data_IF_781710306633
#
_entry.id   IF_781710306633
#
_cell.length_a   1.000
_cell.length_b   1.000
_cell.length_c   1.000
_cell.angle_alpha   90.00
_cell.angle_beta   90.00
_cell.angle_gamma   90.00
#
_symmetry.space_group_name_H-M   'P 1'
#
loop_
_entity.id
_entity.type
_entity.pdbx_description
1 polymer ?
#
# COMPACT_ATOMS: atom_id res chain seq x y z
N UNK A 1 -10.15 6.56 29.05
CA UNK A 1 -8.91 5.79 28.25
C UNK A 1 -9.62 5.06 27.01
N UNK A 2 -8.79 5.84 26.13
CA UNK A 2 -9.40 5.98 24.60
C UNK A 2 -9.03 4.43 24.52
N UNK A 3 -10.58 3.70 24.19
CA UNK A 3 -10.27 2.43 23.51
C UNK A 3 -9.21 2.23 22.43
N UNK A 4 -8.27 0.91 22.26
CA UNK A 4 -7.75 1.01 21.08
C UNK A 4 -8.10 1.57 19.37
N UNK A 5 -8.80 1.12 19.21
CA UNK A 5 -9.64 1.49 18.24
C UNK A 5 -9.60 3.06 17.20
N UNK A 6 -8.67 3.87 18.01
CA UNK A 6 -8.46 4.94 17.50
C UNK A 6 -6.51 5.66 17.72
N UNK A 7 -6.11 4.67 18.36
CA UNK A 7 -4.90 5.78 18.39
C UNK A 7 -3.78 4.89 16.91
N UNK A 8 -4.64 5.03 15.58
CA UNK A 8 -4.13 5.15 14.41
C UNK A 8 -4.41 6.74 13.96
N UNK A 9 -4.98 7.30 14.74
CA UNK A 9 -5.29 8.92 14.36
C UNK A 9 -4.33 9.83 14.70
N UNK A 10 -3.47 9.49 15.93
CA UNK A 10 -2.47 10.13 16.37
C UNK A 10 -1.45 10.11 15.16
N UNK A 11 -0.78 9.04 14.40
CA UNK A 11 0.19 8.53 13.82
C UNK A 11 0.46 10.25 13.01
N UNK A 12 1.63 10.15 12.79
CA UNK A 12 2.47 11.55 11.98
C UNK A 12 2.01 11.27 10.70
N UNK A 13 1.61 10.71 9.92
CA UNK A 13 1.12 10.62 7.99
C UNK A 13 -0.37 11.42 8.51
N UNK A 14 -1.07 11.66 9.63
CA UNK A 14 -2.62 11.68 9.74
C UNK A 14 -2.97 12.84 10.86
N UNK A 15 -1.90 13.45 11.33
CA UNK A 15 -2.09 14.43 11.99
C UNK A 15 -2.63 15.83 11.53
N UNK A 16 -2.14 16.31 10.59
CA UNK A 16 -2.62 16.96 9.57
C UNK A 16 -3.49 16.98 8.69
N UNK A 17 -4.49 15.94 8.57
CA UNK A 17 -5.19 15.77 7.65
C UNK A 17 -6.43 16.13 8.27
N UNK A 18 -7.91 16.28 7.28
CA UNK A 18 -8.81 17.08 7.88
C UNK A 18 -9.68 16.46 8.52
N UNK A 19 -10.44 16.10 8.98
CA UNK A 19 -11.69 15.20 9.70
C UNK A 19 -12.19 14.24 9.02
N UNK A 20 -12.76 14.82 7.74
CA UNK A 20 -13.39 13.78 6.51
C UNK A 20 -12.26 12.93 6.11
N UNK A 21 -11.11 13.16 5.94
CA UNK A 21 -9.88 12.46 5.27
C UNK A 21 -10.32 11.29 6.83
N UNK A 22 -10.06 11.41 7.51
CA UNK A 22 -9.76 10.62 9.43
C UNK A 22 -11.40 9.61 9.23
N UNK A 23 -12.43 10.37 9.06
CA UNK A 23 -13.61 9.37 8.64
C UNK A 23 -13.51 8.61 7.48
N UNK A 24 -12.70 8.97 6.26
CA UNK A 24 -12.59 8.14 5.17
C UNK A 24 -12.11 6.77 5.94
N UNK A 25 -10.74 7.38 6.39
CA UNK A 25 -9.58 6.06 6.75
C UNK A 25 -10.69 5.39 7.72
N UNK A 26 -11.31 5.68 8.81
CA UNK A 26 -11.74 4.69 9.98
C UNK A 26 -13.34 4.16 9.00
N UNK A 27 -13.60 4.35 8.11
CA UNK A 27 -15.26 3.62 7.02
C UNK A 27 -14.28 2.91 6.32
N UNK A 28 -13.00 2.52 6.07
CA UNK A 28 -12.32 1.54 5.79
C UNK A 28 -11.68 0.61 5.80
N UNK A 29 -11.24 1.25 7.36
CA UNK A 29 -10.42 0.51 8.44
C UNK A 29 -11.00 -1.07 8.23
N UNK A 30 -12.21 -1.29 9.02
CA UNK A 30 -12.92 -2.32 8.77
C UNK A 30 -12.99 -3.33 7.71
N UNK A 31 -13.25 -2.72 6.41
CA UNK A 31 -12.78 -3.81 5.32
C UNK A 31 -11.57 -4.48 5.47
N UNK A 32 -10.65 -3.94 5.51
CA UNK A 32 -9.06 -4.77 5.94
C UNK A 32 -8.66 -5.59 7.18
N UNK A 33 -9.07 -5.12 8.42
CA UNK A 33 -9.43 -5.47 9.47
C UNK A 33 -9.70 -6.86 9.47
N UNK A 34 -11.03 -7.12 8.75
CA UNK A 34 -11.70 -8.49 9.00
C UNK A 34 -11.43 -9.05 7.91
N UNK A 35 -10.24 -9.24 6.96
CA UNK A 35 -9.89 -10.02 6.46
C UNK A 35 -9.00 -11.00 7.24
N UNK A 36 -8.94 -12.25 6.55
CA UNK A 36 -8.20 -13.32 7.09
C UNK A 36 -7.11 -12.98 7.30
N UNK A 37 -5.80 -13.83 7.98
CA UNK A 37 -4.85 -13.40 8.21
C UNK A 37 -3.81 -13.95 6.75
N UNK A 38 -4.26 -15.26 6.13
CA UNK A 38 -3.95 -15.21 4.81
C UNK A 38 -4.22 -13.98 3.96
N UNK A 39 -5.49 -13.51 3.58
CA UNK A 39 -5.57 -12.31 2.88
C UNK A 39 -4.51 -11.24 3.67
N UNK A 40 -4.78 -10.94 4.38
CA UNK A 40 -3.89 -9.44 4.81
C UNK A 40 -2.58 -10.05 4.50
N UNK A 41 -1.73 -11.34 4.50
CA UNK A 41 -0.73 -11.75 4.04
C UNK A 41 -0.60 -11.08 2.53
N UNK A 42 -1.54 -11.88 1.77
CA UNK A 42 -1.55 -11.83 0.21
C UNK A 42 -1.83 -10.34 -0.13
N UNK A 43 -2.57 -9.69 0.48
CA UNK A 43 -2.94 -8.34 0.42
C UNK A 43 -1.58 -7.06 0.74
N UNK A 44 -0.82 -7.69 1.63
CA UNK A 44 0.20 -6.98 2.21
C UNK A 44 1.81 -6.82 1.38
N UNK A 45 2.00 -7.76 0.35
CA UNK A 45 2.68 -7.94 -0.36
C UNK A 45 2.05 -7.05 -1.66
N UNK A 46 0.66 -7.54 -2.00
CA UNK A 46 0.17 -6.58 -2.96
C UNK A 46 0.83 -4.84 -2.71
N UNK A 47 0.14 -4.35 -1.71
CA UNK A 47 0.49 -3.30 -1.22
C UNK A 47 2.02 -2.85 -1.49
N UNK A 48 2.74 -3.77 -1.00
CA UNK A 48 4.43 -3.02 -1.09
C UNK A 48 4.42 -2.71 -2.30
N UNK A 49 3.88 -3.53 -3.44
CA UNK A 49 4.15 -3.38 -4.88
C UNK A 49 3.97 -2.14 -5.45
N UNK A 50 2.18 -1.64 -5.02
CA UNK A 50 2.10 -0.46 -5.11
C UNK A 50 2.79 0.89 -4.03
N UNK A 51 3.14 0.54 -3.17
CA UNK A 51 4.19 1.59 -2.41
C UNK A 51 5.38 2.06 -3.15
N UNK A 52 6.11 0.67 -3.32
CA UNK A 52 7.38 1.30 -4.56
C UNK A 52 7.05 1.58 -5.66
N UNK A 53 6.04 1.05 -6.53
CA UNK A 53 5.61 1.84 -7.65
C UNK A 53 5.30 3.47 -7.73
N UNK A 54 4.12 4.07 -6.42
CA UNK A 54 3.79 4.75 -5.64
C UNK A 54 5.19 6.42 -5.66
N UNK A 55 6.18 5.73 -4.73
CA UNK A 55 7.34 6.25 -4.76
C UNK A 55 8.23 6.60 -5.88
N UNK A 56 8.34 5.58 -6.72
CA UNK A 56 8.94 6.25 -8.05
C UNK A 56 8.44 6.90 -8.98
N UNK A 57 6.97 6.80 -8.90
CA UNK A 57 6.18 7.78 -9.85
C UNK A 57 6.15 9.27 -9.17
N UNK A 58 6.08 9.13 -7.93
CA UNK A 58 5.91 10.66 -7.32
C UNK A 58 7.08 11.13 -7.57
N UNK A 59 8.47 10.63 -7.14
CA UNK A 59 9.66 10.95 -7.34
C UNK A 59 10.26 11.64 -8.88
N UNK A 60 9.48 10.76 -10.14
CA UNK A 60 9.70 10.59 -11.12
C UNK A 60 8.88 12.04 -11.77
N UNK A 61 7.80 12.24 -11.75
CA UNK A 61 7.25 13.29 -11.37
C UNK A 61 7.48 14.45 -11.12
N UNK A 62 8.17 14.70 -10.28
CA UNK A 62 8.19 15.97 -9.33
C UNK A 62 9.97 16.15 -9.81
N UNK A 63 10.57 15.55 -10.53
CA UNK A 63 12.07 15.16 -10.86
C UNK A 63 13.07 15.46 -9.81
N UNK A 64 12.88 14.82 -8.68
CA UNK A 64 13.59 14.49 -7.21
C UNK A 64 14.53 14.63 -7.79
N UNK A 65 15.92 14.96 -6.98
CA UNK A 65 17.33 14.28 -7.06
C UNK A 65 17.75 13.22 -6.87
N UNK A 66 16.41 12.40 -6.22
CA UNK A 66 17.06 11.35 -5.11
C UNK A 66 16.32 10.09 -6.19
N UNK A 67 15.73 10.63 -7.64
CA UNK A 67 14.80 9.75 -8.43
C UNK A 67 15.28 8.28 -9.28
N UNK A 68 15.20 7.73 -9.58
CA UNK A 68 15.47 5.85 -9.68
C UNK A 68 15.49 5.50 -11.29
N UNK A 69 15.12 6.76 -11.50
CA UNK A 69 14.96 6.74 -13.63
C UNK A 69 13.34 6.43 -14.06
N UNK A 70 13.14 6.37 -15.69
CA UNK A 70 12.23 6.73 -15.67
C UNK A 70 11.69 5.04 -16.40
N UNK A 71 12.74 4.12 -16.60
CA UNK A 71 12.51 2.77 -16.80
C UNK A 71 12.26 1.90 -15.68
N UNK A 72 12.91 1.73 -14.69
CA UNK A 72 12.36 1.40 -13.45
C UNK A 72 10.89 1.49 -13.06
N UNK A 73 10.72 3.42 -13.02
CA UNK A 73 9.31 3.44 -12.98
C UNK A 73 8.18 2.85 -13.87
N UNK A 74 8.61 3.07 -14.62
CA UNK A 74 7.77 2.21 -15.84
C UNK A 74 7.70 0.93 -15.41
N UNK A 75 8.72 0.07 -15.83
CA UNK A 75 8.55 -1.43 -15.22
C UNK A 75 7.95 -1.96 -14.12
N UNK A 76 7.97 -1.16 -12.75
CA UNK A 76 7.27 -1.07 -11.83
C UNK A 76 5.99 -0.76 -12.05
N UNK A 77 5.55 0.09 -12.74
CA UNK A 77 4.23 0.81 -13.23
C UNK A 77 3.38 -1.13 -14.19
N UNK A 78 4.12 -1.30 -14.86
CA UNK A 78 3.52 -2.84 -15.76
C UNK A 78 3.53 -3.69 -14.60
N UNK A 79 4.38 -4.07 -13.99
CA UNK A 79 3.79 -5.46 -12.93
C UNK A 79 2.84 -4.81 -12.09
N UNK A 80 2.44 -3.46 -11.54
CA UNK A 80 1.57 -3.18 -10.51
C UNK A 80 0.53 -3.73 -11.20
N UNK A 81 0.27 -3.08 -12.52
CA UNK A 81 -0.77 -3.28 -13.49
C UNK A 81 -1.17 -4.53 -13.74
N UNK A 82 0.08 -5.39 -13.91
CA UNK A 82 -0.18 -6.88 -13.97
C UNK A 82 -0.95 -7.61 -13.16
N UNK A 83 -0.31 -7.59 -12.13
CA UNK A 83 -1.00 -8.14 -10.36
C UNK A 83 -2.29 -7.77 -10.64
N UNK A 84 -3.06 -6.37 -10.64
CA UNK A 84 -4.64 -5.83 -10.67
C UNK A 84 -5.11 -6.20 -11.75
N UNK A 85 -4.78 -6.86 -13.37
CA UNK A 85 -5.01 -7.16 -14.35
C UNK A 85 -5.71 -8.57 -14.18
N UNK A 86 -4.27 -9.33 -13.83
CA UNK A 86 -4.45 -11.20 -13.61
C UNK A 86 -5.06 -11.35 -12.23
N UNK A 87 -4.76 -10.28 -11.22
CA UNK A 87 -5.24 -11.03 -9.83
C UNK A 87 -4.03 -12.10 -9.53
N UNK A 88 -3.05 -12.27 -9.93
CA UNK A 88 -1.90 -12.81 -9.67
C UNK A 88 -0.64 -11.96 -9.31
N UNK A 89 0.34 -12.16 -8.26
CA UNK A 89 1.77 -12.02 -8.53
C UNK A 89 2.49 -13.27 -8.80
N UNK A 90 3.21 -13.25 -9.45
CA UNK A 90 4.33 -14.21 -9.78
C UNK A 90 5.76 -13.39 -9.14
N UNK A 91 6.27 -14.21 -8.46
CA UNK A 91 7.39 -13.89 -7.44
C UNK A 91 8.56 -14.30 -7.57
N UNK A 92 8.70 -15.29 -8.65
CA UNK A 92 9.86 -16.19 -8.91
C UNK A 92 10.23 -17.42 -7.79
N UNK A 93 11.01 -17.70 -7.12
CA UNK A 93 11.66 -18.66 -6.14
C UNK A 93 10.51 -17.79 -4.94
N UNK A 94 9.85 -16.87 -4.41
CA UNK A 94 9.06 -16.69 -3.24
C UNK A 94 7.92 -16.90 -3.97
N UNK A 95 7.31 -17.62 -4.94
CA UNK A 95 6.19 -18.35 -5.21
C UNK A 95 5.28 -17.60 -6.05
N UNK A 96 3.69 -17.61 -5.77
CA UNK A 96 2.58 -17.04 -6.50
C UNK A 96 2.17 -16.73 -5.73
N UNK A 97 1.59 -15.27 -5.36
CA UNK A 97 0.57 -14.38 -4.65
C UNK A 97 -0.96 -14.34 -5.74
N UNK A 98 -1.91 -15.53 -4.86
CA UNK A 98 -3.19 -15.65 -5.70
C UNK A 98 -4.31 -14.35 -4.98
N UNK A 99 -4.67 -12.92 -5.99
CA UNK A 99 -5.66 -12.21 -5.10
C UNK A 99 -6.63 -12.43 -5.68
N UNK A 100 -7.39 -13.34 -5.97
CA UNK A 100 -8.34 -13.53 -6.08
C UNK A 100 -9.45 -14.28 -5.54
N UNK A 101 -9.73 -13.97 -4.18
CA UNK A 101 -10.37 -14.33 -3.19
C UNK A 101 -11.63 -12.94 -3.14
N UNK A 102 -12.40 -12.88 -3.30
CA UNK A 102 -13.39 -11.98 -3.49
C UNK A 102 -13.16 -10.70 -2.38
N UNK A 103 -12.76 -10.95 -1.12
CA UNK A 103 -12.41 -9.65 -0.17
C UNK A 103 -11.39 -8.94 -0.47
N UNK A 104 -10.26 -9.43 -1.00
CA UNK A 104 -9.04 -8.86 -2.02
C UNK A 104 -9.65 -8.24 -3.37
N UNK A 105 -10.40 -8.92 -4.01
CA UNK A 105 -10.73 -8.22 -5.11
C UNK A 105 -11.65 -6.95 -4.92
N UNK A 106 -12.06 -6.64 -4.06
CA UNK A 106 -13.24 -6.07 -3.75
C UNK A 106 -12.29 -4.76 -2.98
N UNK A 107 -11.44 -4.79 -2.21
CA UNK A 107 -10.32 -3.86 -2.08
C UNK A 107 -9.65 -3.28 -2.83
N UNK A 108 -9.40 -4.27 -3.83
CA UNK A 108 -8.34 -3.66 -5.09
C UNK A 108 -9.19 -2.94 -6.16
N UNK A 109 -10.77 -3.49 -6.43
CA UNK A 109 -11.12 -2.88 -7.12
C UNK A 109 -11.58 -1.34 -6.77
N UNK A 110 -11.68 -1.29 -5.35
CA UNK A 110 -12.11 0.12 -4.69
C UNK A 110 -11.13 0.98 -4.84
N UNK A 111 -9.79 0.70 -4.65
CA UNK A 111 -8.53 1.39 -4.72
C UNK A 111 -8.56 1.82 -6.27
N UNK A 112 -8.66 1.14 -7.10
CA UNK A 112 -8.71 0.95 -8.77
C UNK A 112 -9.48 2.50 -8.94
N UNK A 113 -10.85 1.96 -8.45
CA UNK A 113 -11.98 2.65 -8.81
C UNK A 113 -12.16 4.47 -8.43
N UNK A 114 -11.51 4.49 -7.05
CA UNK A 114 -11.04 5.70 -6.82
C UNK A 114 -10.25 6.31 -7.27
N UNK A 115 -8.89 5.53 -7.05
CA UNK A 115 -7.74 6.38 -8.53
C UNK A 115 -7.85 6.61 -9.51
N UNK A 116 -8.83 6.25 -10.47
CA UNK A 116 -9.29 6.56 -11.80
C UNK A 116 -10.22 7.59 -11.89
N UNK A 117 -10.92 7.72 -10.85
CA UNK A 117 -11.67 8.92 -10.40
C UNK A 117 -11.36 9.78 -10.01
N UNK A 118 -9.99 9.98 -9.18
CA UNK A 118 -9.31 10.95 -8.73
C UNK A 118 -8.84 11.44 -9.44
N UNK A 119 -8.45 11.31 -11.01
CA UNK A 119 -7.80 12.05 -12.32
C UNK A 119 -8.64 13.44 -12.70
N UNK A 120 -10.15 12.79 -12.44
CA UNK A 120 -10.78 14.62 -12.61
C UNK A 120 -11.25 15.22 -11.69
N UNK A 121 -11.21 14.58 -10.29
CA UNK A 121 -12.07 15.02 -8.90
C UNK A 121 -11.27 15.01 -7.97
N UNK A 122 -10.41 15.84 -7.42
CA UNK A 122 -9.50 15.80 -6.27
C UNK A 122 -10.33 15.27 -4.93
N UNK A 123 -11.51 15.45 -4.46
CA UNK A 123 -11.53 14.70 -3.61
C UNK A 123 -12.43 13.07 -3.74
N UNK A 124 -12.11 12.37 -4.93
CA UNK A 124 -11.95 11.00 -5.29
C UNK A 124 -10.81 11.00 -4.73
N UNK A 125 -9.69 11.51 -5.09
CA UNK A 125 -8.03 11.24 -4.92
C UNK A 125 -7.57 11.27 -3.15
N UNK A 126 -8.56 12.00 -2.26
CA UNK A 126 -8.45 11.86 -0.70
C UNK A 126 -8.97 10.80 -0.94
N UNK A 127 -10.22 10.57 -1.23
CA UNK A 127 -10.78 9.02 -0.37
C UNK A 127 -9.71 7.88 -0.99
N UNK A 128 -8.56 7.73 -2.37
CA UNK A 128 -8.14 6.72 -2.68
C UNK A 128 -6.45 6.56 -1.82
N UNK A 129 -6.12 8.14 -1.47
CA UNK A 129 -5.63 8.12 0.00
C UNK A 129 -5.81 7.46 1.12
N UNK A 130 -7.06 7.79 1.27
CA UNK A 130 -7.74 6.74 2.97
C UNK A 130 -7.76 5.48 3.09
N UNK A 131 -8.02 5.32 1.63
CA UNK A 131 -8.03 3.95 1.66
C UNK A 131 -6.84 2.99 1.80
N UNK A 132 -6.01 4.05 1.16
CA UNK A 132 -4.07 3.31 1.35
C UNK A 132 -3.76 3.30 2.55
N UNK A 133 -3.93 4.46 2.86
CA UNK A 133 -3.90 4.72 4.33
C UNK A 133 -4.54 3.98 5.27
N UNK A 134 -5.64 3.23 5.17
CA UNK A 134 -6.24 2.07 5.81
C UNK A 134 -5.68 0.71 5.84
N UNK A 135 -5.21 0.73 4.83
CA UNK A 135 -4.52 -1.04 4.26
C UNK A 135 -2.92 -0.37 5.26
N UNK A 136 -2.43 0.83 4.99
CA UNK A 136 -1.29 0.73 5.47
C UNK A 136 -1.28 0.94 6.99
N UNK A 137 -2.28 1.12 7.90
CA UNK A 137 -2.48 0.52 9.19
C UNK A 137 -2.64 -0.85 9.53
N UNK A 138 -3.92 -0.95 8.64
CA UNK A 138 -4.13 -2.39 9.24
C UNK A 138 -3.63 -3.79 8.63
N UNK A 139 -2.37 -3.32 7.66
CA UNK A 139 -1.56 -4.59 7.35
C UNK A 139 -0.20 -4.17 8.04
N UNK A 140 0.53 -2.93 8.69
CA UNK A 140 1.45 -2.75 9.36
C UNK A 140 2.28 -4.02 9.60
N UNK A 141 2.15 -4.50 10.37
CA UNK A 141 1.99 -6.05 11.24
C UNK A 141 3.32 -6.46 10.40
N UNK A 142 2.72 -6.39 8.85
CA UNK A 142 3.39 -7.83 7.39
C UNK A 142 4.44 -6.83 6.84
N UNK A 143 3.78 -5.47 6.50
CA UNK A 143 4.72 -4.58 5.63
C UNK A 143 5.99 -4.65 5.19
N UNK A 144 6.43 -4.89 6.38
CA UNK A 144 8.37 -4.91 6.43
C UNK A 144 8.43 -5.97 5.63
N UNK A 145 8.58 -7.16 5.98
CA UNK A 145 8.47 -8.66 5.59
C UNK A 145 7.41 -8.92 4.27
N UNK A 146 6.65 -8.36 3.79
CA UNK A 146 6.47 -8.43 2.56
C UNK A 146 7.04 -7.61 1.40
N UNK A 147 7.71 -6.05 2.13
CA UNK A 147 8.42 -5.22 1.16
C UNK A 147 9.74 -6.60 0.79
N UNK A 148 10.05 -6.93 1.90
CA UNK A 148 11.25 -7.53 1.24
C UNK A 148 11.19 -9.39 0.79
N UNK A 149 9.58 -9.77 0.88
CA UNK A 149 9.72 -10.49 -0.49
C UNK A 149 9.11 -9.89 -1.48
N UNK A 150 8.69 -9.38 -1.80
CA UNK A 150 8.24 -8.62 -3.25
C UNK A 150 9.30 -8.08 -4.13
N UNK A 151 10.71 -7.42 -3.12
CA UNK A 151 12.16 -7.01 -3.41
C UNK A 151 12.51 -8.21 -3.99
N UNK A 152 12.89 -9.20 -3.59
CA UNK A 152 13.37 -10.32 -3.89
C UNK A 152 12.73 -11.20 -5.00
N UNK A 153 11.36 -11.01 -4.80
CA UNK A 153 10.43 -11.91 -6.00
C UNK A 153 10.09 -11.50 -7.48
N UNK A 154 10.08 -9.75 -7.28
CA UNK A 154 9.12 -9.27 -8.10
C UNK A 154 10.15 -8.98 -9.73
N UNK A 155 11.24 -9.82 -9.81
CA UNK A 155 12.07 -9.50 -10.87
C UNK A 155 12.52 -8.24 -11.66
N UNK A 156 12.43 -6.98 -10.66
CA UNK A 156 13.39 -6.19 -11.11
C UNK A 156 14.37 -6.13 -10.14
N UNK A 157 15.48 -5.28 -10.45
CA UNK A 157 16.35 -5.11 -9.22
C UNK A 157 16.40 -3.73 -8.98
N UNK A 158 15.58 -3.79 -7.35
CA UNK A 158 15.12 -2.76 -6.96
C UNK A 158 16.58 -1.73 -5.61
N UNK A 159 16.93 -0.52 -6.31
CA UNK A 159 18.07 -0.20 -5.64
C UNK A 159 17.62 -0.04 -4.01
N UNK A 160 18.34 -0.84 -2.90
CA UNK A 160 18.23 -0.94 -1.59
C UNK A 160 18.04 0.86 -1.33
N UNK A 161 18.59 2.09 -1.44
CA UNK A 161 17.73 3.06 -1.00
C UNK A 161 16.10 3.45 -1.53
N UNK A 162 15.64 2.66 -2.95
CA UNK A 162 14.33 2.93 -2.84
C UNK A 162 13.81 1.72 -2.22
N UNK A 163 14.51 0.74 -1.43
CA UNK A 163 13.52 0.16 -0.03
C UNK A 163 13.31 0.60 1.11
N UNK A 164 14.67 1.18 1.59
CA UNK A 164 14.67 1.77 2.51
C UNK A 164 13.81 3.28 2.35
N UNK A 165 13.79 4.23 1.39
CA UNK A 165 12.51 5.27 1.12
C UNK A 165 11.25 4.67 1.22
N UNK A 166 10.95 3.32 1.21
CA UNK A 166 9.55 3.07 0.90
C UNK A 166 9.05 2.52 2.39
N UNK A 167 10.15 2.35 2.99
CA UNK A 167 9.90 1.67 4.93
C UNK A 167 9.91 3.10 5.76
N UNK A 168 10.74 4.28 5.21
CA UNK A 168 10.30 5.41 6.01
C UNK A 168 9.32 6.20 5.58
N UNK A 169 9.01 6.06 4.20
CA UNK A 169 8.07 7.24 3.55
C UNK A 169 6.75 6.39 3.77
N UNK A 170 6.46 5.28 4.10
CA UNK A 170 5.27 4.59 3.62
C UNK A 170 4.91 3.09 4.94
N UNK A 171 5.35 2.70 5.73
CA UNK A 171 5.46 2.21 6.79
C UNK A 171 5.79 2.06 7.46
N UNK A 172 7.12 2.44 8.17
CA UNK A 172 7.98 3.59 9.82
C UNK A 172 6.62 4.33 10.06
N UNK A 173 6.03 5.23 9.22
CA UNK A 173 5.25 6.36 10.01
C UNK A 173 3.76 5.57 10.08
N UNK A 174 3.26 4.45 10.10
CA UNK A 174 1.99 3.69 10.35
C UNK A 174 2.29 2.82 11.55
N UNK A 175 3.67 2.24 11.53
CA UNK A 175 3.69 1.21 12.62
C UNK A 175 2.94 1.71 14.18
N UNK A 176 2.05 0.96 14.76
CA UNK A 176 1.62 0.92 15.78
C UNK A 176 2.23 0.20 16.77
N UNK A 177 2.82 0.50 18.17
CA UNK A 177 3.22 0.19 18.63
C UNK A 177 2.76 -1.20 19.80
N UNK A 178 1.50 -1.39 19.34
CA UNK A 178 0.98 -2.91 19.64
C UNK A 178 1.47 -3.99 18.84
N UNK A 179 2.13 -4.77 19.18
CA UNK A 179 1.92 -6.78 17.76
C UNK A 179 0.72 -6.88 17.84
N UNK A 180 0.33 -7.02 17.14
CA UNK A 180 -0.99 -7.87 16.93
C UNK A 180 -0.71 -9.36 15.99
N UNK A 181 -0.73 -10.13 16.63
CA UNK A 181 -0.93 -11.66 16.47
C UNK A 181 -2.04 -11.84 15.90
N UNK A 182 -1.92 -12.70 14.54
CA UNK A 182 -3.24 -13.30 13.92
C UNK A 182 -3.02 -14.63 15.24
#
# INVERSE_FOLDING_TARGET
MASGHELWRSLEPLQNRSPEFLDAVASYLPTVETLSCEDKHKLSVFKSAELVNALLQIREKRESEDRFGPELAKASFVLVRAAIRDRIMHLGSEGTVDLRAPEIRAVINEGCRLFHAGKKHPERYQLALALSAAQCIALSPWLDGSLMRYSKGCGLQLPEALIHAVRDNFITPYRQSEHVEC
#
